data_IF_785571091367
#
_entry.id   IF_785571091367
#
_cell.length_a   1.000
_cell.length_b   1.000
_cell.length_c   1.000
_cell.angle_alpha   90.00
_cell.angle_beta   90.00
_cell.angle_gamma   90.00
#
_symmetry.space_group_name_H-M   'P 1'
#
loop_
_entity.id
_entity.type
_entity.pdbx_description
1 polymer ?
#
# COMPACT_ATOMS: atom_id res chain seq x y z
N UNK A 1 8.61 -4.00 -15.30
CA UNK A 1 8.71 -3.77 -13.94
C UNK A 1 9.18 -2.21 -13.47
N UNK A 2 8.63 -1.48 -13.18
CA UNK A 2 9.03 -0.69 -11.88
C UNK A 2 8.51 -0.10 -10.87
N UNK A 3 9.20 0.78 -9.90
CA UNK A 3 8.77 0.57 -8.64
C UNK A 3 8.14 2.25 -9.22
N UNK A 4 7.30 2.27 -8.13
CA UNK A 4 6.36 3.84 -8.04
C UNK A 4 5.97 4.13 -7.14
N UNK A 5 5.57 5.42 -6.54
CA UNK A 5 4.62 5.81 -4.97
C UNK A 5 3.51 6.18 -5.31
N UNK A 6 2.37 5.60 -4.31
CA UNK A 6 1.01 6.31 -4.67
C UNK A 6 0.38 7.79 -4.24
N UNK A 7 0.83 8.23 -3.55
CA UNK A 7 1.15 9.20 -3.63
C UNK A 7 1.58 10.33 -4.66
N UNK A 8 2.99 9.72 -5.27
CA UNK A 8 3.31 10.70 -6.18
C UNK A 8 3.22 10.54 -7.37
N UNK A 9 2.58 9.62 -7.74
CA UNK A 9 1.76 8.90 -8.81
C UNK A 9 0.48 9.79 -9.82
N UNK A 10 0.41 9.75 -11.30
CA UNK A 10 -0.75 10.74 -11.84
C UNK A 10 -1.92 9.98 -11.61
N UNK A 11 -2.30 8.36 -11.49
CA UNK A 11 -3.42 7.81 -12.16
C UNK A 11 -3.49 6.93 -10.70
N UNK A 12 -3.67 8.05 -9.73
CA UNK A 12 -4.36 7.45 -8.15
C UNK A 12 -5.41 6.42 -8.35
N UNK A 13 -6.48 6.80 -9.04
CA UNK A 13 -7.79 5.76 -8.91
C UNK A 13 -7.55 4.22 -9.59
N UNK A 14 -6.56 4.71 -10.70
CA UNK A 14 -6.59 3.11 -11.08
C UNK A 14 -5.45 2.44 -9.95
N UNK A 15 -4.92 3.00 -9.30
CA UNK A 15 -3.67 2.16 -8.33
C UNK A 15 -4.73 2.14 -7.23
N UNK A 16 -5.31 2.65 -6.62
CA UNK A 16 -6.48 2.02 -5.62
C UNK A 16 -7.18 0.89 -6.42
N UNK A 17 -7.92 0.54 -7.59
CA UNK A 17 -9.08 -0.31 -7.98
C UNK A 17 -7.56 -2.06 -8.01
N UNK A 18 -6.11 -1.04 -8.29
CA UNK A 18 -5.22 -2.57 -8.57
C UNK A 18 -4.90 -3.06 -6.88
N UNK A 19 -5.42 -2.02 -6.03
CA UNK A 19 -4.92 -2.56 -4.47
C UNK A 19 -5.86 -3.38 -3.61
N UNK A 20 -7.49 -2.96 -4.40
CA UNK A 20 -8.38 -3.91 -4.03
C UNK A 20 -8.75 -5.11 -4.77
N UNK A 21 -7.97 -5.13 -5.43
CA UNK A 21 -7.94 -7.09 -6.08
C UNK A 21 -7.01 -8.08 -5.30
N UNK A 22 -6.45 -7.85 -4.35
CA UNK A 22 -5.30 -8.16 -3.52
C UNK A 22 -6.19 -8.85 -2.37
N UNK A 23 -6.05 -10.41 -2.51
CA UNK A 23 -7.03 -11.00 -1.84
C UNK A 23 -6.50 -11.10 -0.28
N UNK A 24 -5.44 -10.92 0.45
CA UNK A 24 -5.33 -10.70 1.59
C UNK A 24 -5.51 -9.60 2.12
N UNK A 25 -5.84 -9.73 3.86
CA UNK A 25 -6.30 -9.19 4.91
C UNK A 25 -5.48 -7.68 5.15
N UNK A 26 -4.22 -7.31 4.79
CA UNK A 26 -3.50 -6.33 4.78
C UNK A 26 -3.60 -5.55 3.89
N UNK A 27 -3.67 -6.65 2.08
CA UNK A 27 -4.05 -5.44 0.99
C UNK A 27 -5.67 -4.89 0.95
N UNK A 28 -6.21 -5.42 1.76
CA UNK A 28 -7.84 -4.77 2.04
C UNK A 28 -7.82 -3.66 3.05
N UNK A 29 -6.92 -3.68 3.73
CA UNK A 29 -6.91 -3.01 4.62
C UNK A 29 -6.19 -1.19 4.23
N UNK A 30 -4.92 -1.74 3.46
CA UNK A 30 -3.97 -1.19 2.77
C UNK A 30 -5.30 0.04 1.63
N UNK A 31 -5.94 -0.72 1.25
CA UNK A 31 -7.18 -0.05 0.20
C UNK A 31 -8.17 0.58 1.19
N UNK A 32 -8.69 0.33 2.30
CA UNK A 32 -9.53 1.11 3.03
C UNK A 32 -8.93 2.44 3.36
N UNK A 33 -7.20 2.48 4.26
CA UNK A 33 -7.08 3.60 4.38
C UNK A 33 -6.34 4.51 3.31
N UNK A 34 -6.07 3.93 2.53
CA UNK A 34 -6.03 5.01 0.83
C UNK A 34 -7.34 5.69 0.82
N UNK A 35 -8.29 4.91 0.47
CA UNK A 35 -9.35 5.38 0.20
C UNK A 35 -10.46 6.55 1.28
N UNK A 36 -9.66 6.08 2.15
CA UNK A 36 -10.89 6.90 3.40
C UNK A 36 -9.19 8.48 3.66
N UNK A 37 -8.33 8.34 2.95
CA UNK A 37 -7.23 9.13 3.37
C UNK A 37 -6.54 9.32 4.77
N UNK A 38 -6.54 8.11 4.99
CA UNK A 38 -6.14 7.97 6.51
C UNK A 38 -5.08 7.50 7.02
N UNK A 39 -4.07 6.96 5.89
CA UNK A 39 -2.88 6.46 6.43
C UNK A 39 -2.25 7.23 6.58
N UNK A 40 -1.59 8.26 6.35
CA UNK A 40 -0.77 9.32 6.89
C UNK A 40 -1.16 9.73 8.44
N UNK A 41 -2.21 10.24 8.18
CA UNK A 41 -2.90 10.45 9.75
C UNK A 41 -2.68 9.54 10.70
N UNK A 42 -2.75 8.11 10.17
CA UNK A 42 -2.33 6.83 10.95
C UNK A 42 -0.70 6.32 11.28
N UNK A 43 -0.21 6.36 10.15
CA UNK A 43 1.27 5.75 10.09
C UNK A 43 2.60 6.88 9.66
N UNK A 44 1.76 8.14 9.51
CA UNK A 44 2.81 9.67 10.06
C UNK A 44 2.70 9.94 8.72
N UNK A 45 2.86 11.06 8.08
CA UNK A 45 2.78 12.19 7.80
C UNK A 45 4.00 11.89 6.64
N UNK A 46 4.90 11.49 6.87
CA UNK A 46 6.21 11.04 5.56
C UNK A 46 6.12 9.72 4.88
N UNK A 47 4.78 9.03 5.49
CA UNK A 47 4.49 7.35 5.20
C UNK A 47 4.31 7.53 3.51
N UNK A 48 5.31 6.48 3.29
CA UNK A 48 5.22 5.81 1.86
C UNK A 48 4.38 4.80 1.15
N UNK A 49 3.68 4.68 0.11
CA UNK A 49 3.21 3.01 -0.42
C UNK A 49 4.27 2.91 -1.86
N UNK A 50 5.36 2.48 -1.54
CA UNK A 50 5.97 1.95 -2.97
C UNK A 50 5.33 0.64 -3.09
N UNK A 51 4.70 0.97 -4.69
CA UNK A 51 4.56 -0.31 -5.39
C UNK A 51 4.97 -1.10 -6.66
N UNK A 52 5.51 -2.14 -6.49
CA UNK A 52 5.88 -2.96 -7.78
C UNK A 52 5.32 -2.93 -8.91
N UNK A 53 4.59 -2.51 -10.12
CA UNK A 53 4.40 -2.38 -11.21
C UNK A 53 4.99 -3.10 -12.60
N UNK A 54 4.27 -3.89 -12.92
CA UNK A 54 4.64 -4.51 -14.00
C UNK A 54 3.54 -3.50 -15.20
N UNK A 55 3.65 -2.84 -16.60
CA UNK A 55 2.54 -2.09 -17.16
C UNK A 55 1.57 -1.76 -15.99
N UNK A 56 0.82 -1.79 -16.19
CA UNK A 56 -0.93 -1.65 -15.87
C UNK A 56 -1.39 -2.50 -14.67
N UNK A 57 -0.76 -3.34 -14.21
CA UNK A 57 -1.03 -4.43 -13.06
C UNK A 57 0.18 -3.87 -11.94
N UNK A 58 -0.38 -4.27 -11.04
CA UNK A 58 0.19 -3.95 -9.69
C UNK A 58 0.83 -5.66 -9.10
N UNK A 59 2.28 -5.69 -8.74
CA UNK A 59 2.94 -6.83 -9.23
C UNK A 59 2.58 -7.05 -7.36
N UNK A 60 2.95 -6.03 -6.68
CA UNK A 60 3.42 -5.90 -5.19
C UNK A 60 3.38 -4.58 -4.35
N UNK A 61 2.91 -4.86 -3.53
CA UNK A 61 3.71 -2.60 -2.47
C UNK A 61 4.33 -3.01 -1.12
N UNK A 62 4.63 -2.39 -0.23
CA UNK A 62 4.91 -2.56 0.76
C UNK A 62 4.54 -0.80 1.29
N UNK A 63 4.37 -0.66 2.59
CA UNK A 63 4.31 0.50 3.35
C UNK A 63 5.47 1.21 3.75
N UNK A 64 6.13 2.24 3.87
CA UNK A 64 6.76 2.57 4.75
C UNK A 64 6.83 3.45 5.86
N UNK A 65 6.49 3.45 7.18
CA UNK A 65 5.72 4.33 8.06
C UNK A 65 6.92 4.80 9.48
N UNK A 66 7.17 6.29 9.17
CA UNK A 66 7.90 6.71 10.52
C UNK A 66 7.46 6.24 11.84
N UNK A 67 5.84 6.21 11.96
CA UNK A 67 5.35 5.78 13.46
C UNK A 67 5.51 4.19 13.19
N UNK A 68 6.50 3.82 13.74
CA UNK A 68 6.16 2.39 14.19
C UNK A 68 4.99 1.77 15.53
N UNK A 69 3.85 1.94 15.12
CA UNK A 69 3.29 1.20 15.99
C UNK A 69 3.00 -0.30 16.01
N UNK A 70 3.66 -0.93 16.88
CA UNK A 70 3.08 -1.83 17.45
C UNK A 70 1.94 -2.28 17.47
N UNK A 71 0.98 -2.71 16.66
CA UNK A 71 -0.29 -3.40 16.79
C UNK A 71 -0.48 -4.38 15.61
N UNK A 72 -1.11 -5.63 16.12
CA UNK A 72 -0.64 -6.88 15.34
C UNK A 72 -1.29 -6.74 13.83
N UNK A 73 -2.12 -5.87 13.60
CA UNK A 73 -2.87 -5.61 12.10
C UNK A 73 -1.12 -4.80 11.76
N UNK A 74 -0.91 -3.64 12.12
CA UNK A 74 0.22 -2.91 11.67
C UNK A 74 2.04 -3.79 11.09
N UNK A 75 1.99 -4.72 11.80
CA UNK A 75 3.10 -6.00 11.52
C UNK A 75 2.62 -6.78 10.31
N UNK A 76 1.38 -6.86 10.19
CA UNK A 76 1.16 -7.88 8.83
C UNK A 76 1.66 -6.98 7.65
N UNK A 77 1.67 -5.81 7.89
CA UNK A 77 1.30 -4.28 6.49
C UNK A 77 2.81 -3.92 6.82
N UNK A 78 3.50 -4.45 8.06
CA UNK A 78 5.46 -3.60 7.94
C UNK A 78 6.21 -5.17 8.09
N UNK A 79 5.83 -6.19 7.82
CA UNK A 79 6.50 -7.76 7.45
C UNK A 79 6.56 -7.34 5.71
N UNK A 80 7.42 -6.63 4.94
CA UNK A 80 7.77 -6.52 3.98
C UNK A 80 8.19 -8.00 3.14
N UNK A 81 7.06 -8.83 3.29
CA UNK A 81 7.09 -9.53 2.05
C UNK A 81 6.85 -9.09 0.75
N UNK A 82 7.08 -8.55 -0.25
CA UNK A 82 6.08 -8.48 -1.20
C UNK A 82 5.00 -10.02 -1.54
N UNK A 83 3.80 -9.60 -1.32
CA UNK A 83 3.02 -10.70 -1.70
C UNK A 83 2.24 -10.59 -3.26
N UNK A 84 2.21 -11.29 -3.92
CA UNK A 84 1.83 -10.59 -5.53
C UNK A 84 0.45 -10.79 -4.85
N UNK A 85 0.01 -9.74 -6.10
CA UNK A 85 -1.82 -9.51 -5.98
C UNK A 85 -1.97 -10.24 -7.02
N UNK A 86 -2.63 -11.16 -7.18
CA UNK A 86 -3.76 -12.06 -8.01
C UNK A 86 -3.70 -11.57 -9.40
#
# INVERSE_FOLDING_TARGET
MKIIEYFTTENKEHWLKEIKKCDWEAGQYLHQLLSENSLKQKLGETALVPMLVDEDRLVSFCTFAPKDFINLITMELMHAKPRHCS
#
